data_IF_116530694583
#
_entry.id   IF_116530694583
#
_cell.length_a   1.000
_cell.length_b   1.000
_cell.length_c   1.000
_cell.angle_alpha   90.00
_cell.angle_beta   90.00
_cell.angle_gamma   90.00
#
_symmetry.space_group_name_H-M   'P 1'
#
loop_
_entity.id
_entity.type
_entity.pdbx_description
1 polymer ?
#
# COMPACT_ATOMS: atom_id res chain seq x y z
N UNK A 1 -16.24 17.31 1.70
CA UNK A 1 -14.68 17.94 1.61
C UNK A 1 -13.95 17.11 2.72
N UNK A 2 -12.55 16.84 2.32
CA UNK A 2 -11.42 15.96 3.23
C UNK A 2 -11.93 16.26 4.96
N UNK A 3 -12.42 17.58 5.33
CA UNK A 3 -12.99 17.26 6.72
C UNK A 3 -14.17 16.48 7.04
N UNK A 4 -14.95 16.20 6.21
CA UNK A 4 -16.02 15.37 6.50
C UNK A 4 -15.59 13.89 6.29
N UNK A 5 -14.93 13.97 5.69
CA UNK A 5 -14.67 12.31 5.08
C UNK A 5 -13.72 12.17 6.51
N UNK A 6 -13.30 12.85 7.28
CA UNK A 6 -12.38 12.57 8.42
C UNK A 6 -13.21 12.29 9.23
N UNK A 7 -13.86 13.11 9.92
CA UNK A 7 -15.10 13.23 10.72
C UNK A 7 -15.96 11.56 10.72
N UNK A 8 -16.24 10.96 9.40
CA UNK A 8 -16.61 9.55 8.49
C UNK A 8 -15.81 8.77 9.24
N UNK A 9 -14.69 8.75 8.68
CA UNK A 9 -13.68 7.70 9.78
C UNK A 9 -13.70 7.49 10.96
N UNK A 10 -13.47 8.80 11.44
CA UNK A 10 -13.40 9.07 12.73
C UNK A 10 -14.74 8.15 13.65
N UNK A 11 -15.67 8.37 12.94
CA UNK A 11 -17.16 7.37 13.26
C UNK A 11 -16.93 5.49 12.82
N UNK A 12 -15.98 5.58 11.69
CA UNK A 12 -16.03 4.45 11.61
C UNK A 12 -14.67 3.81 12.44
N UNK A 13 -13.96 4.10 12.76
CA UNK A 13 -12.86 3.77 13.97
C UNK A 13 -13.37 3.36 14.57
N UNK A 14 -14.56 4.08 15.43
CA UNK A 14 -14.72 3.88 17.06
C UNK A 14 -16.14 2.61 16.63
N UNK A 15 -16.46 2.48 15.38
CA UNK A 15 -17.85 1.99 15.16
C UNK A 15 -16.93 -0.14 14.62
N UNK A 16 -15.51 -0.24 14.30
CA UNK A 16 -14.47 -1.42 14.12
C UNK A 16 -14.09 -2.06 15.50
N UNK A 17 -13.90 -0.60 16.19
CA UNK A 17 -13.30 -0.99 17.55
C UNK A 17 -14.73 -1.31 18.76
N UNK A 18 -15.93 -1.01 18.39
CA UNK A 18 -17.05 -1.63 19.07
C UNK A 18 -16.91 -3.19 19.02
N UNK A 19 -16.76 -3.30 17.51
CA UNK A 19 -17.66 -4.42 17.24
C UNK A 19 -15.85 -5.33 17.22
N UNK A 20 -14.88 -5.06 17.33
CA UNK A 20 -13.89 -6.00 17.42
C UNK A 20 -12.80 -5.91 16.37
N UNK A 21 -12.98 -5.14 15.20
CA UNK A 21 -12.43 -5.63 13.80
C UNK A 21 -11.89 -4.32 13.40
N UNK A 22 -10.99 -3.67 14.49
CA UNK A 22 -10.50 -2.63 14.05
C UNK A 22 -9.07 -2.80 13.57
N UNK A 23 -8.54 -2.00 12.72
CA UNK A 23 -7.71 -2.16 11.38
C UNK A 23 -6.80 -1.12 11.53
N UNK A 24 -5.44 -1.36 10.67
CA UNK A 24 -4.39 -0.61 10.16
C UNK A 24 -5.02 -0.22 9.51
N UNK A 25 -5.05 1.69 9.21
CA UNK A 25 -5.75 2.73 8.25
C UNK A 25 -4.60 3.82 7.88
N UNK A 26 -4.37 3.43 6.91
CA UNK A 26 -3.33 4.53 6.29
C UNK A 26 -4.02 4.88 4.67
N UNK A 27 -3.87 6.58 4.59
CA UNK A 27 -4.25 7.41 3.75
C UNK A 27 -3.17 7.65 2.77
N UNK A 28 -2.91 7.62 1.27
CA UNK A 28 -2.08 7.78 0.54
C UNK A 28 -2.91 9.14 -0.36
N UNK A 29 -1.99 10.22 -0.26
CA UNK A 29 -2.34 11.43 -0.63
C UNK A 29 -1.64 11.51 -2.02
N UNK A 30 -2.04 11.79 -3.77
CA UNK A 30 -0.91 12.00 -4.70
C UNK A 30 0.30 12.88 -4.28
N UNK A 31 1.48 12.47 -4.79
CA UNK A 31 2.60 13.80 -4.78
C UNK A 31 3.30 13.39 -6.12
N UNK A 32 3.73 12.55 -6.54
CA UNK A 32 3.83 12.06 -8.12
C UNK A 32 3.99 11.12 -8.17
N UNK A 33 2.37 11.36 -9.41
CA UNK A 33 1.75 10.74 -10.43
C UNK A 33 1.27 10.61 -11.71
N UNK A 34 1.35 9.69 -12.26
CA UNK A 34 1.22 9.70 -13.82
C UNK A 34 -0.28 9.80 -13.75
N UNK A 35 -1.24 10.71 -14.19
CA UNK A 35 -1.95 11.41 -14.19
C UNK A 35 -2.26 11.87 -15.46
N UNK A 36 -3.87 11.49 -16.58
CA UNK A 36 -3.25 12.00 -17.46
C UNK A 36 -4.54 13.10 -17.78
N UNK A 37 -5.42 13.78 -18.53
CA UNK A 37 -6.75 14.60 -18.86
C UNK A 37 -7.74 13.21 -19.28
N UNK A 38 -7.34 12.11 -19.88
CA UNK A 38 -8.14 10.92 -19.86
C UNK A 38 -7.98 9.68 -19.39
N UNK A 39 -7.07 9.92 -17.88
CA UNK A 39 -7.15 9.34 -16.49
C UNK A 39 -6.30 10.06 -15.40
N UNK A 40 -7.19 10.92 -15.03
CA UNK A 40 -7.17 11.78 -13.92
C UNK A 40 -6.99 11.21 -12.51
N UNK A 41 -6.58 10.05 -13.07
CA UNK A 41 -6.19 9.14 -11.63
C UNK A 41 -7.42 9.32 -10.01
N UNK A 42 -7.20 9.48 -8.93
CA UNK A 42 -7.70 9.39 -7.66
C UNK A 42 -7.28 10.75 -6.97
N UNK A 43 -8.38 11.15 -5.96
CA UNK A 43 -7.72 12.31 -4.91
C UNK A 43 -6.97 11.25 -3.90
N UNK A 44 -7.31 10.28 -3.19
CA UNK A 44 -6.40 9.57 -2.56
C UNK A 44 -6.84 7.94 -2.59
N UNK A 45 -6.14 7.22 -1.99
CA UNK A 45 -5.64 5.50 -1.46
C UNK A 45 -6.09 5.52 -0.05
N UNK A 46 -7.44 4.71 0.62
CA UNK A 46 -7.45 4.45 1.53
C UNK A 46 -6.77 3.13 1.85
N UNK A 47 -5.87 2.55 2.37
CA UNK A 47 -5.27 1.35 2.66
C UNK A 47 -5.41 0.53 3.87
N UNK A 48 -6.34 -0.35 3.89
CA UNK A 48 -6.77 -1.12 5.14
C UNK A 48 -6.12 -2.24 5.48
N UNK A 49 -5.40 -2.61 6.48
CA UNK A 49 -4.60 -3.49 6.50
C UNK A 49 -5.23 -4.90 7.96
N UNK A 50 -5.76 -6.30 7.68
CA UNK A 50 -6.02 -6.49 8.80
C UNK A 50 -5.77 -8.65 8.40
N UNK A 51 -5.71 -9.21 9.37
CA UNK A 51 -5.82 -10.76 8.81
C UNK A 51 -7.11 -10.73 7.97
N UNK A 52 -7.40 -11.87 7.29
CA UNK A 52 -8.25 -12.45 6.16
C UNK A 52 -9.45 -12.37 7.10
N UNK A 53 -9.68 -13.16 8.30
CA UNK A 53 -10.66 -13.55 9.03
C UNK A 53 -11.15 -11.68 10.08
N UNK A 54 -10.25 -11.47 10.63
CA UNK A 54 -10.91 -9.56 10.50
C UNK A 54 -11.18 -9.10 9.36
N UNK A 55 -11.05 -8.76 8.35
CA UNK A 55 -11.85 -8.89 6.88
C UNK A 55 -13.06 -9.16 6.51
N UNK A 56 -13.15 -10.69 6.87
CA UNK A 56 -14.33 -11.18 7.04
C UNK A 56 -15.73 -10.58 7.75
N UNK A 57 -14.99 -10.52 9.07
CA UNK A 57 -16.44 -10.22 10.06
C UNK A 57 -16.74 -8.90 10.09
N UNK A 58 -15.78 -8.22 9.69
CA UNK A 58 -16.20 -6.24 8.94
C UNK A 58 -16.94 -6.77 8.23
N UNK A 59 -16.65 -7.35 6.57
CA UNK A 59 -17.64 -7.11 5.92
C UNK A 59 -18.87 -8.14 6.46
N UNK A 60 -18.99 -8.58 6.60
CA UNK A 60 -20.17 -8.91 7.41
C UNK A 60 -20.88 -8.29 8.16
N UNK A 61 -20.36 -7.36 9.09
CA UNK A 61 -21.08 -6.67 9.90
C UNK A 61 -21.55 -5.11 9.18
N UNK A 62 -20.27 -4.68 8.45
CA UNK A 62 -20.72 -3.52 7.52
C UNK A 62 -22.22 -3.57 6.65
N UNK A 63 -22.41 -5.15 6.12
CA UNK A 63 -23.20 -4.97 5.28
C UNK A 63 -24.53 -6.10 5.79
N UNK A 64 -24.35 -6.40 7.08
CA UNK A 64 -25.53 -7.01 7.87
C UNK A 64 -25.77 -5.93 9.29
N UNK A 65 -25.47 -5.34 9.19
CA UNK A 65 -25.95 -4.44 10.20
C UNK A 65 -26.32 -2.81 10.24
N UNK A 66 -27.48 -2.63 10.90
CA UNK A 66 -28.23 -0.93 10.76
C UNK A 66 -26.89 0.14 10.22
N UNK A 67 -25.72 0.02 11.61
CA UNK A 67 -25.12 0.86 11.52
C UNK A 67 -23.68 0.49 10.52
N UNK A 68 -23.29 -0.38 10.35
CA UNK A 68 -22.51 -0.18 9.39
C UNK A 68 -23.34 0.07 7.48
N UNK A 69 -24.41 -0.31 7.85
CA UNK A 69 -25.10 0.53 6.46
C UNK A 69 -25.65 2.03 6.56
N UNK A 70 -25.68 2.17 7.84
CA UNK A 70 -25.87 3.87 7.74
C UNK A 70 -24.44 4.00 7.03
N UNK A 71 -22.89 3.88 8.16
CA UNK A 71 -21.80 4.49 7.38
C UNK A 71 -21.30 3.76 5.93
N UNK A 72 -21.55 2.96 5.75
CA UNK A 72 -21.97 2.82 4.01
C UNK A 72 -22.63 3.63 3.14
N UNK A 73 -23.30 4.09 3.31
CA UNK A 73 -24.54 4.94 2.86
C UNK A 73 -23.63 6.51 3.26
N UNK A 74 -23.41 6.51 3.77
CA UNK A 74 -22.45 8.34 4.68
C UNK A 74 -21.43 8.19 3.48
N UNK A 75 -20.79 6.78 3.34
CA UNK A 75 -19.75 7.02 2.48
C UNK A 75 -19.67 7.56 1.08
N UNK A 76 -21.11 6.31 0.54
CA UNK A 76 -21.41 7.29 -1.24
C UNK A 76 -21.45 8.06 -0.71
N UNK A 77 -22.00 9.17 -0.38
CA UNK A 77 -22.65 10.86 -0.28
C UNK A 77 -21.37 11.59 -0.38
N UNK A 78 -20.51 11.02 0.01
CA UNK A 78 -19.04 11.81 0.16
C UNK A 78 -17.52 11.44 -0.97
N UNK A 79 -17.83 10.51 -1.61
CA UNK A 79 -16.86 9.86 -2.03
C UNK A 79 -17.53 8.78 -2.93
N UNK A 80 -16.85 8.64 -4.42
CA UNK A 80 -16.77 7.19 -4.80
C UNK A 80 -15.45 6.87 -5.08
N UNK A 81 -16.13 5.24 -4.62
CA UNK A 81 -14.44 4.86 -4.11
C UNK A 81 -14.84 3.28 -4.69
N UNK A 82 -13.92 2.50 -5.58
CA UNK A 82 -13.57 1.09 -5.32
C UNK A 82 -13.09 0.95 -4.70
N UNK A 83 -13.90 -0.71 -4.15
CA UNK A 83 -13.02 -1.64 -3.30
C UNK A 83 -12.30 -2.64 -3.66
N UNK A 84 -10.91 -2.64 -3.72
CA UNK A 84 -10.01 -3.62 -4.08
C UNK A 84 -9.20 -4.65 -3.08
N UNK A 85 -9.23 -5.43 -2.88
CA UNK A 85 -8.46 -5.96 -1.78
C UNK A 85 -7.48 -6.84 -2.04
N UNK A 86 -6.13 -6.70 -1.98
CA UNK A 86 -4.65 -7.63 -2.08
C UNK A 86 -4.44 -7.95 -1.11
N UNK A 87 -3.61 -9.26 -1.23
CA UNK A 87 -2.75 -9.69 -0.13
C UNK A 87 -1.28 -9.20 -0.24
N UNK A 88 -0.95 -8.55 1.52
CA UNK A 88 0.46 -7.70 1.22
C UNK A 88 1.03 -9.01 2.13
N UNK A 89 2.19 -9.27 0.75
CA UNK A 89 3.58 -9.99 1.60
C UNK A 89 4.49 -9.54 2.09
N UNK A 90 5.25 -9.04 3.49
CA UNK A 90 5.66 -7.86 4.12
C UNK A 90 7.00 -8.87 3.86
N UNK A 91 8.15 -8.26 2.88
CA UNK A 91 9.57 -8.65 2.70
C UNK A 91 10.58 -7.77 4.03
N UNK A 92 10.10 -6.78 4.38
CA UNK A 92 11.23 -5.97 4.95
C UNK A 92 10.09 -4.88 5.75
N UNK A 93 10.47 -4.86 7.34
CA UNK A 93 9.98 -3.90 7.89
C UNK A 93 10.86 -3.10 9.45
N UNK A 94 10.93 -2.33 9.54
CA UNK A 94 11.68 -1.51 10.50
C UNK A 94 10.12 -1.26 11.40
N UNK A 95 10.12 -2.10 12.03
CA UNK A 95 8.72 -1.70 12.90
C UNK A 95 8.78 -0.87 14.52
N UNK A 96 9.93 -0.13 14.59
CA UNK A 96 10.59 0.78 15.45
C UNK A 96 10.03 1.86 14.83
N UNK A 97 10.97 2.13 13.34
CA UNK A 97 10.30 3.11 12.64
C UNK A 97 8.84 3.52 12.04
N UNK A 98 8.42 2.17 11.91
CA UNK A 98 7.09 2.77 11.78
C UNK A 98 6.07 3.11 12.80
N UNK A 99 6.54 2.67 13.85
CA UNK A 99 6.02 2.87 15.24
C UNK A 99 5.69 4.85 15.77
N UNK A 100 7.15 5.13 14.92
CA UNK A 100 7.90 5.85 15.77
C UNK A 100 6.85 7.66 15.45
N UNK A 101 6.10 7.62 13.74
CA UNK A 101 5.32 9.07 13.46
C UNK A 101 4.21 8.21 12.75
N UNK A 102 3.40 9.10 12.49
CA UNK A 102 2.38 8.46 11.10
C UNK A 102 2.29 9.21 9.66
N UNK A 103 3.38 10.43 9.78
CA UNK A 103 3.40 10.99 8.50
C UNK A 103 4.59 9.82 7.96
N UNK A 104 4.50 9.78 6.49
CA UNK A 104 5.27 9.27 5.34
C UNK A 104 5.45 9.39 4.20
N UNK A 105 6.39 8.72 3.27
CA UNK A 105 5.96 8.43 2.06
C UNK A 105 6.26 7.06 1.67
N UNK A 106 5.09 6.77 0.62
CA UNK A 106 5.15 5.61 0.22
C UNK A 106 4.99 5.72 -1.62
N UNK A 107 5.54 4.38 -2.15
CA UNK A 107 5.87 4.61 -3.17
C UNK A 107 4.81 2.99 -3.49
N UNK A 108 4.15 3.21 -4.82
CA UNK A 108 3.58 1.72 -5.10
C UNK A 108 4.50 1.64 -7.13
N UNK A 109 4.95 0.30 -7.43
CA UNK A 109 5.51 0.09 -8.20
C UNK A 109 4.58 -0.79 -8.69
N UNK A 110 3.91 -1.21 -10.47
CA UNK A 110 3.13 -2.16 -10.77
C UNK A 110 4.11 -2.90 -11.81
N UNK A 111 3.90 -4.72 -11.65
CA UNK A 111 5.03 -5.06 -12.19
C UNK A 111 4.40 -6.50 -13.04
N UNK A 112 4.57 -6.65 -14.32
CA UNK A 112 4.44 -8.37 -14.34
C UNK A 112 5.54 -9.14 -14.15
N UNK A 113 5.72 -10.26 -14.09
CA UNK A 113 6.30 -11.64 -13.96
C UNK A 113 6.77 -11.67 -15.05
N UNK A 114 8.21 -12.02 -15.37
CA UNK A 114 8.76 -12.43 -17.12
C UNK A 114 8.02 -13.70 -17.49
N UNK A 115 7.48 -13.70 -18.19
CA UNK A 115 6.95 -15.31 -19.09
C UNK A 115 7.23 -16.75 -18.86
N UNK A 116 9.04 -16.37 -18.92
CA UNK A 116 10.27 -17.29 -18.65
C UNK A 116 10.19 -17.97 -17.01
N UNK A 117 9.87 -16.89 -16.14
CA UNK A 117 10.10 -16.80 -15.12
C UNK A 117 8.98 -18.05 -14.28
N UNK A 118 9.55 -18.48 -13.06
CA UNK A 118 7.89 -19.21 -12.61
C UNK A 118 7.88 -18.50 -11.23
N UNK A 119 6.51 -18.71 -10.49
CA UNK A 119 6.63 -17.77 -9.45
C UNK A 119 6.92 -18.36 -8.14
N UNK A 120 7.51 -19.13 -8.35
CA UNK A 120 8.43 -19.71 -7.64
C UNK A 120 9.92 -19.57 -7.54
N UNK A 121 10.42 -19.01 -8.55
CA UNK A 121 11.71 -18.24 -9.37
C UNK A 121 11.80 -16.63 -8.61
N UNK A 122 10.27 -16.10 -8.70
CA UNK A 122 10.21 -14.95 -8.44
C UNK A 122 9.73 -14.56 -7.14
N UNK A 123 9.66 -15.64 -6.25
CA UNK A 123 9.39 -15.72 -4.85
C UNK A 123 11.12 -15.58 -4.02
N UNK A 124 11.60 -16.83 -4.90
CA UNK A 124 12.80 -17.02 -4.69
C UNK A 124 13.76 -15.72 -4.74
N UNK A 125 13.72 -14.89 -5.64
CA UNK A 125 14.33 -13.69 -5.96
C UNK A 125 13.99 -12.64 -4.86
N UNK A 126 12.59 -12.57 -4.97
CA UNK A 126 12.26 -11.11 -3.73
C UNK A 126 12.85 -11.99 -2.39
N UNK A 127 13.06 -13.36 -1.82
CA UNK A 127 13.45 -13.53 -0.30
C UNK A 127 15.23 -13.05 -0.76
N UNK A 128 15.53 -13.65 -1.43
CA UNK A 128 17.00 -12.92 -1.86
C UNK A 128 17.19 -11.64 -1.96
N UNK A 129 16.42 -11.07 -2.08
CA UNK A 129 16.82 -9.31 -2.25
C UNK A 129 16.44 -8.83 -0.49
N UNK A 130 15.59 -9.59 0.45
CA UNK A 130 14.82 -8.66 1.45
C UNK A 130 15.93 -9.57 2.16
N UNK A 131 16.94 -11.00 1.58
CA UNK A 131 17.70 -11.11 2.86
C UNK A 131 19.61 -10.56 2.60
N UNK A 132 19.83 -9.43 1.44
CA UNK A 132 20.26 -8.91 1.20
C UNK A 132 20.18 -7.38 0.95
N UNK A 133 19.08 -7.07 1.67
CA UNK A 133 18.48 -5.66 1.94
C UNK A 133 19.75 -4.31 1.80
N UNK A 134 19.99 -3.69 0.91
CA UNK A 134 21.59 -2.83 0.94
C UNK A 134 21.28 -1.87 2.52
N UNK A 135 22.41 -2.10 3.18
CA UNK A 135 22.64 -1.00 3.86
C UNK A 135 22.34 0.55 3.46
N UNK A 136 21.91 1.05 4.20
CA UNK A 136 21.83 2.75 3.80
C UNK A 136 20.23 3.01 2.85
N UNK A 137 19.85 2.05 2.19
CA UNK A 137 18.54 2.21 1.91
C UNK A 137 17.39 2.72 2.98
N UNK A 138 17.16 3.98 3.08
CA UNK A 138 16.37 4.30 4.23
C UNK A 138 14.62 3.69 4.15
N UNK A 139 14.88 3.10 3.55
CA UNK A 139 13.35 2.54 3.43
C UNK A 139 12.95 1.50 4.68
N UNK A 140 11.62 2.05 5.35
CA UNK A 140 10.90 1.19 6.34
C UNK A 140 10.35 0.29 6.50
N UNK A 141 9.64 -0.02 5.24
CA UNK A 141 9.15 -1.02 4.99
C UNK A 141 8.79 -1.21 3.29
N UNK A 142 8.90 -2.52 3.02
CA UNK A 142 8.97 -3.52 2.05
C UNK A 142 7.87 -4.19 1.62
N UNK A 143 7.02 -4.77 0.97
CA UNK A 143 5.98 -5.08 1.00
C UNK A 143 5.75 -5.56 -0.99
N UNK A 144 5.10 -7.23 -0.75
CA UNK A 144 4.44 -7.20 -2.03
C UNK A 144 2.81 -7.27 -1.82
N UNK A 145 2.16 -6.31 -3.39
CA UNK A 145 0.85 -6.49 -3.06
C UNK A 145 0.32 -7.54 -4.34
N UNK A 146 -0.85 -8.29 -3.80
CA UNK A 146 -0.82 -9.03 -4.92
C UNK A 146 -2.66 -9.17 -5.11
N UNK A 147 -2.65 -8.73 -6.23
CA UNK A 147 -3.88 -8.46 -6.54
C UNK A 147 -4.89 -9.59 -6.07
N UNK A 148 -6.47 -9.92 -4.88
CA UNK A 148 -7.47 -10.56 -4.99
C UNK A 148 -8.48 -10.25 -5.33
N UNK A 149 -9.64 -10.00 -4.53
CA UNK A 149 -10.89 -9.45 -5.39
C UNK A 149 -11.40 -8.55 -5.49
N UNK A 150 -11.55 -8.09 -6.66
CA UNK A 150 -12.39 -6.62 -6.98
C UNK A 150 -11.38 -6.26 -7.74
N UNK A 151 -10.18 -6.89 -8.40
CA UNK A 151 -9.31 -6.63 -8.97
C UNK A 151 -9.21 -6.86 -10.55
N UNK A 152 -10.27 -7.57 -10.75
CA UNK A 152 -10.04 -7.12 -12.83
C UNK A 152 -9.95 -6.67 -13.29
N UNK A 153 -9.51 -5.56 -12.91
CA UNK A 153 -8.40 -4.18 -13.87
C UNK A 153 -7.74 -4.10 -13.22
N UNK A 154 -6.46 -4.63 -12.08
CA UNK A 154 -5.53 -4.74 -11.40
C UNK A 154 -4.66 -4.23 -12.92
N UNK A 155 -3.68 -2.83 -12.49
CA UNK A 155 -2.50 -2.48 -13.51
C UNK A 155 -1.46 -3.44 -14.02
N UNK A 156 -1.34 -4.67 -13.09
CA UNK A 156 0.00 -5.57 -13.12
C UNK A 156 -0.15 -6.62 -12.18
N UNK A 157 0.01 -7.86 -12.55
CA UNK A 157 0.29 -8.86 -11.72
C UNK A 157 0.22 -8.97 -10.37
N UNK A 158 1.11 -8.13 -9.47
CA UNK A 158 1.79 -7.60 -8.05
C UNK A 158 2.37 -6.11 -8.45
N UNK A 159 2.18 -5.77 -7.15
CA UNK A 159 2.93 -4.16 -6.67
C UNK A 159 3.99 -3.80 -5.65
N UNK A 160 5.24 -3.79 -6.06
CA UNK A 160 5.77 -3.05 -4.90
C UNK A 160 5.12 -1.93 -4.15
N UNK A 161 5.38 -2.31 -2.54
CA UNK A 161 4.71 -1.18 -1.71
C UNK A 161 6.32 -1.17 -0.98
N UNK A 162 7.09 0.55 -1.15
CA UNK A 162 7.98 0.67 -0.50
C UNK A 162 7.13 2.23 0.32
N UNK A 163 7.90 1.84 1.65
CA UNK A 163 7.78 3.12 2.47
C UNK A 163 8.91 3.89 3.01
N UNK A 164 9.39 5.49 3.55
CA UNK A 164 10.19 6.17 3.65
C UNK A 164 9.49 6.96 5.05
N UNK A 165 10.17 7.13 5.69
CA UNK A 165 10.42 8.44 6.58
C UNK A 165 10.06 9.54 5.86
N UNK A 166 10.40 10.49 5.27
CA UNK A 166 10.07 11.34 4.73
C UNK A 166 11.23 11.22 3.27
N UNK A 167 10.69 12.81 2.58
CA UNK A 167 11.04 12.84 1.40
C UNK A 167 12.75 12.98 1.08
N UNK A 168 13.33 13.37 2.14
CA UNK A 168 14.95 13.40 2.20
C UNK A 168 15.13 11.57 2.06
N UNK A 169 14.92 10.85 2.64
CA UNK A 169 14.84 9.15 2.92
C UNK A 169 14.62 8.58 1.02
N UNK A 170 13.58 9.05 0.68
CA UNK A 170 13.48 8.63 -0.50
C UNK A 170 14.28 9.12 -1.43
N UNK A 171 14.69 10.44 -1.89
CA UNK A 171 15.81 10.77 -2.54
C UNK A 171 17.08 10.57 -1.92
N UNK A 172 17.52 10.17 -1.18
CA UNK A 172 18.72 9.25 -0.80
C UNK A 172 18.48 8.16 -1.63
N UNK A 173 17.39 7.16 -1.44
CA UNK A 173 17.27 6.04 -2.25
C UNK A 173 17.55 5.96 -3.73
N UNK A 174 17.02 7.98 -4.62
CA UNK A 174 17.25 8.10 -5.97
C UNK A 174 18.71 8.32 -5.89
N UNK A 175 19.40 8.96 -4.98
CA UNK A 175 20.83 8.78 -5.33
C UNK A 175 21.68 7.76 -5.31
N UNK A 176 21.49 6.98 -4.24
CA UNK A 176 21.74 5.75 -4.60
C UNK A 176 21.73 4.53 -5.91
N UNK A 177 20.78 4.46 -6.14
CA UNK A 177 20.29 4.04 -7.81
C UNK A 177 20.77 5.01 -8.65
N UNK A 178 20.99 6.14 -8.67
CA UNK A 178 21.49 6.75 -10.08
C UNK A 178 23.12 6.86 -10.06
N UNK A 179 23.50 7.60 -8.42
CA UNK A 179 25.16 7.61 -8.68
C UNK A 179 25.81 7.00 -7.93
N UNK A 180 24.69 5.86 -7.08
CA UNK A 180 25.87 5.13 -6.28
C UNK A 180 26.12 3.33 -6.70
N UNK A 181 25.75 3.48 -7.82
CA UNK A 181 25.56 1.90 -8.67
C UNK A 181 24.62 0.99 -7.89
N UNK A 182 23.52 1.75 -7.11
CA UNK A 182 22.19 0.71 -6.98
C UNK A 182 21.48 0.49 -7.59
N UNK A 183 21.44 0.93 -9.02
CA UNK A 183 20.59 0.31 -10.49
C UNK A 183 21.06 -1.12 -10.82
N UNK A 184 22.81 -1.66 -10.58
CA UNK A 184 23.22 -2.81 -10.80
C UNK A 184 22.49 -4.22 -9.96
N UNK A 185 22.33 -3.20 -8.48
CA UNK A 185 21.88 -4.33 -7.67
C UNK A 185 20.68 -4.72 -8.23
N UNK A 186 19.60 -3.80 -9.01
CA UNK A 186 18.19 -4.03 -9.25
C UNK A 186 18.24 -4.80 -10.35
N UNK A 187 19.23 -4.25 -11.47
CA UNK A 187 19.40 -4.34 -12.96
C UNK A 187 19.06 -5.96 -13.44
N UNK A 188 19.27 -7.07 -12.84
CA UNK A 188 19.14 -8.48 -12.92
C UNK A 188 17.65 -8.53 -12.37
N UNK A 189 17.07 -7.74 -11.28
CA UNK A 189 15.43 -7.97 -11.47
C UNK A 189 14.63 -7.88 -12.51
N UNK A 190 14.96 -6.22 -12.91
CA UNK A 190 14.41 -5.84 -13.33
C UNK A 190 14.31 -6.09 -15.41
N UNK A 191 15.78 -6.74 -15.55
CA UNK A 191 15.89 -7.52 -17.08
C UNK A 191 15.43 -9.00 -16.88
N UNK A 192 14.89 -9.66 -15.58
CA UNK A 192 15.45 -11.20 -16.01
C UNK A 192 13.88 -11.54 -15.25
N UNK A 193 13.84 -10.84 -14.39
CA UNK A 193 12.27 -11.57 -13.68
C UNK A 193 11.28 -10.84 -13.40
N UNK A 194 10.92 -9.59 -13.45
CA UNK A 194 9.70 -8.95 -13.65
C UNK A 194 10.10 -7.79 -14.32
N UNK A 195 9.28 -6.96 -15.35
CA UNK A 195 8.67 -5.57 -16.16
C UNK A 195 7.65 -4.70 -15.06
N UNK A 196 8.40 -3.68 -15.03
CA UNK A 196 7.96 -3.00 -14.12
C UNK A 196 7.14 -1.43 -14.73
N UNK A 197 6.43 -0.83 -13.86
CA UNK A 197 6.00 0.63 -14.07
C UNK A 197 7.16 1.78 -13.60
N UNK A 198 6.61 2.62 -14.04
CA UNK A 198 7.16 3.90 -13.06
C UNK A 198 6.58 4.01 -11.78
N UNK A 199 7.18 4.45 -10.69
CA UNK A 199 6.68 4.22 -9.66
C UNK A 199 5.92 5.55 -8.90
N UNK A 200 4.73 5.32 -8.89
CA UNK A 200 3.76 6.68 -8.24
C UNK A 200 4.19 6.98 -6.50
N UNK A 201 4.01 7.78 -6.19
CA UNK A 201 4.99 8.24 -4.85
C UNK A 201 4.01 9.24 -4.28
N UNK A 202 3.29 8.63 -2.73
CA UNK A 202 2.18 9.28 -2.12
C UNK A 202 3.00 10.18 -0.94
N UNK A 203 2.47 11.20 -0.32
CA UNK A 203 2.58 11.37 0.66
C UNK A 203 0.99 10.81 2.01
N UNK A 204 1.80 9.80 2.55
CA UNK A 204 0.73 8.83 3.19
C UNK A 204 0.59 9.53 4.83
N UNK A 205 -0.45 9.53 5.47
CA UNK A 205 -0.76 9.34 6.68
C UNK A 205 -1.51 8.17 6.86
N UNK A 206 -1.03 7.79 8.41
CA UNK A 206 -1.77 6.44 9.34
C UNK A 206 -2.87 7.71 10.15
N UNK A 207 -3.93 6.77 10.24
CA UNK A 207 -5.27 7.73 10.42
C UNK A 207 -5.83 7.33 11.65
N UNK A 208 -5.14 5.52 11.60
CA UNK A 208 -5.78 4.71 12.43
C UNK A 208 -4.73 3.24 13.00
N UNK A 209 -4.71 2.89 14.18
CA UNK A 209 -3.88 1.90 14.77
C UNK A 209 -4.89 1.11 15.70
N UNK A 210 -4.96 -0.20 15.37
CA UNK A 210 -5.92 -0.72 15.81
C UNK A 210 -5.33 -1.14 17.83
N UNK A 211 -5.96 -0.23 19.15
CA UNK A 211 -5.44 -1.13 20.36
C UNK A 211 -4.74 -2.54 20.07
N UNK A 212 -3.79 -2.94 20.71
CA UNK A 212 -3.40 -4.30 21.16
C UNK A 212 -3.89 -4.91 22.14
#
# INVERSE_FOLDING_TARGET
>A
TIADLDGLNDAYFKWAEKNGTARFFIRLTPLFTGATPTNPGYDYIDMIASTFAVAGEEWDNWLGTPEGQKLNARWGELATCYVRMTHNVTKYADTKALAADDDRIVTLEWCDRQESVSTDQLIAKHNSLAANFPEGIANIYWGLLLPQLGNSSAPAQFAHMDTYPDVKALMARQNWLGNEGGWRVLQDYYTSYASCSNRNVFSAKVLHRPSR
#
